data_IF_884834602760
#
_entry.id   IF_884834602760
#
_cell.length_a   1.000
_cell.length_b   1.000
_cell.length_c   1.000
_cell.angle_alpha   90.00
_cell.angle_beta   90.00
_cell.angle_gamma   90.00
#
_symmetry.space_group_name_H-M   'P 1'
#
loop_
_entity.id
_entity.type
_entity.pdbx_description
1 polymer ?
#
# COMPACT_ATOMS: atom_id res chain seq x y z
N UNK A 1 4.49 -26.15 17.56
CA UNK A 1 5.55 -25.84 16.49
C UNK A 1 4.69 -25.60 15.30
N UNK A 2 4.33 -27.32 15.12
CA UNK A 2 3.54 -26.85 13.74
C UNK A 2 2.49 -26.08 13.66
N UNK A 3 1.71 -26.27 14.55
CA UNK A 3 0.08 -25.46 14.63
C UNK A 3 0.90 -23.43 14.08
N UNK A 4 1.95 -23.47 14.87
CA UNK A 4 2.48 -22.06 15.09
C UNK A 4 2.98 -21.32 13.46
N UNK A 5 3.30 -22.22 13.00
CA UNK A 5 4.15 -22.41 11.55
C UNK A 5 2.74 -22.29 10.54
N UNK A 6 1.69 -23.09 10.52
CA UNK A 6 0.47 -23.14 9.63
C UNK A 6 -0.11 -21.93 9.76
N UNK A 7 -0.33 -21.00 11.42
CA UNK A 7 -0.79 -19.98 11.37
C UNK A 7 0.04 -18.63 11.05
N UNK A 8 1.05 -18.72 11.08
CA UNK A 8 1.90 -17.79 10.07
C UNK A 8 2.24 -17.85 8.99
N UNK A 9 2.05 -19.40 8.37
CA UNK A 9 2.23 -19.05 7.18
C UNK A 9 0.71 -18.67 6.09
N UNK A 10 -0.11 -19.09 7.10
CA UNK A 10 -1.98 -18.35 6.75
C UNK A 10 -1.49 -17.40 6.75
N UNK A 11 -1.41 -16.41 7.74
CA UNK A 11 -1.12 -15.02 8.00
C UNK A 11 -0.63 -14.26 6.73
N UNK A 12 0.57 -15.15 6.49
CA UNK A 12 1.72 -14.38 5.32
C UNK A 12 0.90 -14.40 3.85
N UNK A 13 0.06 -15.53 3.64
CA UNK A 13 -0.38 -15.70 2.56
C UNK A 13 -1.35 -14.45 2.70
N UNK A 14 -2.63 -14.47 3.31
CA UNK A 14 -3.24 -13.66 2.99
C UNK A 14 -2.71 -11.61 2.91
N UNK A 15 -1.08 -11.70 3.93
CA UNK A 15 -0.89 -10.45 3.41
C UNK A 15 -0.37 -10.22 2.04
N UNK A 16 -0.02 -11.25 1.86
CA UNK A 16 0.39 -11.45 -0.04
C UNK A 16 -0.82 -11.23 -1.01
N UNK A 17 -2.14 -12.14 -1.00
CA UNK A 17 -2.75 -11.92 -1.49
C UNK A 17 -3.30 -10.67 -1.64
N UNK A 18 -3.78 -9.77 -0.03
CA UNK A 18 -4.23 -8.52 -0.39
C UNK A 18 -3.27 -7.47 -0.63
N UNK A 19 -2.21 -7.58 -0.33
CA UNK A 19 -0.96 -6.40 -0.82
C UNK A 19 -0.47 -6.61 -2.32
N UNK A 20 -0.94 -7.77 -2.63
CA UNK A 20 -0.31 -7.72 -4.38
C UNK A 20 -0.98 -7.25 -5.33
N UNK A 21 -2.41 -7.31 -5.19
CA UNK A 21 -3.15 -6.44 -6.60
C UNK A 21 -2.88 -5.46 -6.31
N UNK A 22 -3.06 -4.60 -4.53
CA UNK A 22 -2.36 -3.07 -4.73
C UNK A 22 -1.65 -2.66 -5.24
N UNK A 23 -0.40 -3.20 -5.15
CA UNK A 23 1.39 -3.45 -5.19
C UNK A 23 1.04 -3.20 -7.29
N UNK A 24 0.53 -4.25 -7.55
CA UNK A 24 0.53 -4.49 -8.54
C UNK A 24 -0.25 -2.92 -9.79
N UNK A 25 -1.66 -2.76 -9.01
CA UNK A 25 -2.23 -1.31 -9.43
C UNK A 25 -1.67 -0.28 -9.11
N UNK A 26 -0.98 0.09 -8.14
CA UNK A 26 -0.58 1.62 -7.77
C UNK A 26 0.56 1.96 -8.49
N UNK A 27 1.60 0.77 -9.26
CA UNK A 27 2.62 0.58 -9.80
C UNK A 27 2.60 0.81 -11.12
N UNK A 28 1.61 0.09 -11.96
CA UNK A 28 0.93 0.44 -13.20
C UNK A 28 0.37 1.69 -13.31
N UNK A 29 -0.37 2.42 -12.18
CA UNK A 29 -1.00 3.52 -12.20
C UNK A 29 0.32 4.48 -12.46
N UNK A 30 1.12 4.42 -11.25
CA UNK A 30 1.63 5.78 -11.11
C UNK A 30 3.22 5.70 -12.40
N UNK A 31 3.46 4.43 -12.94
CA UNK A 31 4.11 4.44 -14.25
C UNK A 31 3.17 5.18 -15.09
N UNK A 32 2.27 5.15 -15.53
CA UNK A 32 1.67 5.32 -17.12
C UNK A 32 1.34 6.98 -16.43
N UNK A 33 1.24 7.39 -14.92
CA UNK A 33 1.11 9.01 -14.89
C UNK A 33 2.84 9.58 -14.97
N UNK A 34 3.60 8.71 -14.77
CA UNK A 34 5.36 9.61 -14.63
C UNK A 34 5.48 9.46 -16.43
N UNK A 35 4.73 8.58 -16.67
CA UNK A 35 4.97 8.45 -18.61
C UNK A 35 4.13 9.43 -19.61
N UNK A 36 3.29 9.65 -18.81
CA UNK A 36 2.24 11.00 -19.33
C UNK A 36 2.97 11.77 -19.86
N UNK A 37 2.52 12.10 -21.32
CA UNK A 37 3.18 13.72 -21.80
C UNK A 37 2.58 14.86 -21.82
N UNK A 38 2.96 16.27 -21.51
CA UNK A 38 2.12 17.12 -21.24
C UNK A 38 3.38 18.20 -22.16
N UNK A 39 2.02 18.49 -22.96
CA UNK A 39 3.03 19.92 -24.19
C UNK A 39 4.70 19.44 -24.41
N UNK A 40 4.55 17.99 -25.04
CA UNK A 40 5.67 17.06 -25.74
C UNK A 40 6.82 17.10 -24.94
N UNK A 41 6.34 16.86 -23.45
CA UNK A 41 7.31 16.56 -22.87
C UNK A 41 7.00 15.56 -21.97
N UNK A 42 7.48 14.53 -21.41
CA UNK A 42 7.17 13.70 -20.41
C UNK A 42 7.21 14.30 -18.83
N UNK A 43 6.21 14.10 -18.41
CA UNK A 43 6.17 14.24 -16.84
C UNK A 43 6.87 14.40 -15.97
N UNK A 44 7.20 12.87 -15.85
CA UNK A 44 8.89 12.22 -15.61
C UNK A 44 8.59 12.51 -13.45
N UNK A 45 7.53 12.77 -13.46
CA UNK A 45 6.81 13.01 -11.91
C UNK A 45 5.28 11.78 -11.87
N UNK A 46 5.33 11.42 -10.67
CA UNK A 46 4.04 11.09 -10.29
C UNK A 46 2.78 12.32 -10.53
N UNK A 47 1.43 12.19 -10.69
CA UNK A 47 0.67 13.06 -10.62
C UNK A 47 -0.06 13.25 -9.11
N UNK A 48 -0.34 14.37 -8.67
CA UNK A 48 -0.67 15.12 -7.69
C UNK A 48 -1.93 13.83 -7.42
N UNK A 49 -3.17 13.69 -8.00
CA UNK A 49 -3.58 12.23 -7.57
C UNK A 49 -3.22 11.13 -7.42
N UNK A 50 -2.23 10.87 -8.31
CA UNK A 50 -1.65 9.47 -8.05
C UNK A 50 -0.64 9.58 -6.51
N UNK A 51 -0.32 10.64 -6.76
CA UNK A 51 0.66 11.16 -4.62
C UNK A 51 -0.54 11.06 -3.87
N UNK A 52 -1.34 11.69 -3.76
CA UNK A 52 -2.29 11.57 -2.58
C UNK A 52 -3.08 10.72 -2.25
N UNK A 53 -3.86 9.69 -3.66
CA UNK A 53 -3.92 8.67 -3.27
C UNK A 53 -3.54 7.09 -2.96
N UNK A 54 -1.95 6.95 -3.56
CA UNK A 54 -1.60 5.95 -3.51
C UNK A 54 -0.07 6.12 -2.48
N UNK A 55 -0.01 7.43 -1.93
CA UNK A 55 1.15 7.68 -0.96
C UNK A 55 0.88 8.29 0.49
N UNK A 56 0.12 9.29 -0.11
CA UNK A 56 -0.11 10.59 1.20
C UNK A 56 -1.73 9.72 2.42
N UNK A 57 -2.42 9.26 1.65
CA UNK A 57 -3.90 8.38 2.07
C UNK A 57 -3.28 7.32 2.43
N UNK A 58 -2.56 6.37 2.23
CA UNK A 58 -1.93 4.82 2.76
C UNK A 58 -0.76 5.07 3.62
N UNK A 59 0.22 6.80 3.52
CA UNK A 59 0.82 6.71 4.69
C UNK A 59 -0.02 7.13 5.91
N UNK A 60 -0.92 8.12 5.61
CA UNK A 60 -1.93 8.47 6.89
C UNK A 60 -2.66 7.79 7.65
N UNK A 61 -2.84 6.66 6.86
CA UNK A 61 -3.86 5.68 6.94
C UNK A 61 -3.06 4.23 7.90
N UNK A 62 -1.59 4.11 7.47
CA UNK A 62 -0.79 3.49 8.85
C UNK A 62 -0.71 4.59 10.06
N UNK A 63 -0.27 5.60 9.70
CA UNK A 63 0.14 6.38 10.81
C UNK A 63 -1.07 6.09 11.92
N UNK A 64 -2.25 6.31 11.20
CA UNK A 64 -3.86 6.19 12.04
C UNK A 64 -3.97 5.00 12.91
N UNK A 65 -3.79 3.75 11.70
CA UNK A 65 -3.82 2.47 12.05
C UNK A 65 -3.20 2.53 13.57
N UNK A 66 -1.50 2.78 13.70
CA UNK A 66 -0.84 2.32 14.78
C UNK A 66 -1.42 3.91 16.01
N UNK A 67 -1.77 4.96 16.10
CA UNK A 67 -2.22 6.04 16.72
C UNK A 67 -2.97 5.46 17.66
N UNK A 68 -4.45 5.55 16.63
CA UNK A 68 -5.87 5.01 17.25
C UNK A 68 -6.03 3.86 18.06
N UNK A 69 -4.78 2.91 18.38
CA UNK A 69 -4.67 1.32 18.97
C UNK A 69 -5.90 0.76 18.34
N UNK A 70 -5.87 0.82 16.98
CA UNK A 70 -6.79 -0.12 16.13
C UNK A 70 -5.54 -1.69 15.85
N UNK A 71 -4.14 -1.20 15.73
CA UNK A 71 -3.56 -2.47 16.02
C UNK A 71 -3.09 -3.19 17.12
N UNK A 72 -3.65 -2.17 18.19
CA UNK A 72 -2.99 -2.61 19.86
C UNK A 72 -4.56 -2.56 20.63
N UNK A 73 -4.94 -3.74 21.19
CA UNK A 73 -6.10 -4.47 22.40
C UNK A 73 -6.45 -3.72 23.82
N UNK A 74 -5.78 -2.26 23.57
CA UNK A 74 -6.16 -1.97 24.83
C UNK A 74 -6.94 -0.54 25.29
N UNK A 75 -7.66 -0.44 24.59
CA UNK A 75 -8.47 1.17 24.48
C UNK A 75 -9.57 1.19 23.73
N UNK A 76 -10.73 -0.13 23.44
CA UNK A 76 -12.16 0.45 23.29
C UNK A 76 -12.85 -0.47 24.40
N UNK A 77 -13.46 0.30 24.86
CA UNK A 77 -14.60 -0.27 26.02
C UNK A 77 -15.59 -1.18 25.47
N UNK A 78 -15.80 -1.32 24.46
CA UNK A 78 -16.56 -2.14 23.11
C UNK A 78 -15.42 -3.05 22.20
N UNK A 79 -14.64 -4.34 22.53
CA UNK A 79 -14.02 -4.88 21.43
C UNK A 79 -14.66 -5.36 20.15
N UNK A 80 -14.45 -4.64 19.36
CA UNK A 80 -15.18 -4.61 18.13
C UNK A 80 -14.76 -6.46 17.64
N UNK A 81 -15.98 -7.24 17.47
CA UNK A 81 -15.51 -8.74 17.03
C UNK A 81 -14.36 -8.86 15.69
N UNK A 82 -14.08 -7.37 15.09
CA UNK A 82 -13.44 -7.27 14.03
C UNK A 82 -11.52 -6.72 14.69
N UNK A 83 -11.60 -6.56 15.70
CA UNK A 83 -10.43 -6.11 16.41
C UNK A 83 -9.34 -7.31 16.17
N UNK A 84 -9.30 -8.57 16.27
CA UNK A 84 -8.44 -9.51 15.64
C UNK A 84 -7.94 -9.34 13.87
N UNK A 85 -8.94 -9.10 13.27
CA UNK A 85 -8.49 -9.01 12.21
C UNK A 85 -8.56 -7.67 11.33
N UNK A 86 -8.35 -6.68 11.92
CA UNK A 86 -8.06 -5.45 11.52
C UNK A 86 -6.38 -5.25 11.00
N UNK A 87 -5.39 -6.15 11.15
CA UNK A 87 -3.95 -6.22 10.51
C UNK A 87 -4.33 -6.39 9.17
N UNK A 88 -5.15 -6.95 8.68
CA UNK A 88 -5.61 -7.58 7.40
C UNK A 88 -5.52 -6.30 6.20
N UNK A 89 -5.93 -4.97 7.32
CA UNK A 89 -6.18 -3.68 5.83
C UNK A 89 -4.89 -3.00 6.23
N UNK A 90 -3.27 -3.56 6.71
CA UNK A 90 -2.32 -3.20 6.32
C UNK A 90 -1.38 -3.77 4.92
N UNK A 91 -1.97 -5.11 4.67
CA UNK A 91 -1.58 -5.12 3.38
C UNK A 91 -1.89 -4.28 1.90
N UNK A 92 -2.97 -3.75 2.32
CA UNK A 92 -3.46 -2.85 0.90
C UNK A 92 -2.58 -1.97 0.88
N UNK A 93 -2.70 -1.20 1.56
CA UNK A 93 -2.00 0.18 2.35
C UNK A 93 -0.37 0.23 2.07
N UNK A 94 0.38 -1.27 2.30
CA UNK A 94 1.86 -1.28 2.10
C UNK A 94 1.71 -1.69 0.40
N UNK A 95 1.48 -2.42 -0.01
CA UNK A 95 0.98 -2.57 -1.57
C UNK A 95 0.47 -1.49 -2.20
N UNK A 96 0.07 -0.25 -2.40
CA UNK A 96 -0.02 1.12 -2.52
C UNK A 96 1.59 1.98 -2.53
N UNK A 97 1.73 1.42 -1.14
CA UNK A 97 2.91 2.64 -0.80
C UNK A 97 4.12 1.73 -2.19
N UNK A 98 4.53 0.30 -2.09
CA UNK A 98 5.33 -0.25 -2.60
C UNK A 98 5.10 -0.09 -3.96
N UNK A 99 4.02 -0.22 -4.41
CA UNK A 99 3.67 -0.14 -5.90
C UNK A 99 4.29 1.42 -6.33
N UNK A 100 3.30 2.32 -5.65
CA UNK A 100 3.66 3.55 -5.94
C UNK A 100 5.31 4.20 -6.23
N UNK A 101 6.08 3.59 -5.40
CA UNK A 101 7.53 3.90 -5.65
C UNK A 101 8.74 2.97 -6.51
N UNK A 102 7.74 1.98 -6.30
CA UNK A 102 8.56 0.98 -7.84
C UNK A 102 8.09 1.58 -9.37
N UNK A 103 6.62 2.29 -9.58
CA UNK A 103 6.24 2.61 -10.87
C UNK A 103 6.60 4.35 -10.87
N UNK A 104 7.14 4.98 -9.77
CA UNK A 104 7.72 6.25 -9.67
C UNK A 104 9.18 5.99 -10.31
N UNK A 105 9.88 4.78 -9.89
CA UNK A 105 11.73 4.52 -10.51
C UNK A 105 11.14 4.00 -11.76
N UNK A 106 10.35 3.09 -12.14
CA UNK A 106 10.48 2.30 -12.97
C UNK A 106 10.36 3.45 -14.44
N UNK A 107 9.25 4.38 -13.90
CA UNK A 107 8.56 5.66 -14.92
C UNK A 107 9.88 6.60 -15.40
N UNK A 108 10.39 7.10 -13.91
CA UNK A 108 11.32 7.43 -14.23
C UNK A 108 12.68 7.17 -15.25
N UNK A 109 13.38 5.96 -14.97
CA UNK A 109 14.41 5.15 -15.79
C UNK A 109 13.93 5.30 -17.29
N UNK A 110 12.51 4.27 -17.56
CA UNK A 110 12.03 4.85 -18.98
C UNK A 110 11.89 5.95 -19.79
N UNK A 111 11.64 7.05 -18.93
CA UNK A 111 11.98 8.72 -19.73
C UNK A 111 13.06 9.37 -19.39
N UNK A 112 14.41 8.56 -19.48
CA UNK A 112 15.46 8.69 -19.27
C UNK A 112 16.28 8.40 -20.60
N UNK A 113 15.98 7.32 -20.83
CA UNK A 113 15.86 6.84 -22.17
C UNK A 113 15.41 7.09 -23.61
#
# INVERSE_FOLDING_TARGET
MLEQLGSFATAFLLYLMLGFPFLIWSGRTVYASVRTEIDGKVRGKPSTGATIFLAVIPVLFVAYYFLSGIGGVQHQHRVSDWGPYMFLSLPPAFGLLAGYVIGAILGRKAAAE
#
